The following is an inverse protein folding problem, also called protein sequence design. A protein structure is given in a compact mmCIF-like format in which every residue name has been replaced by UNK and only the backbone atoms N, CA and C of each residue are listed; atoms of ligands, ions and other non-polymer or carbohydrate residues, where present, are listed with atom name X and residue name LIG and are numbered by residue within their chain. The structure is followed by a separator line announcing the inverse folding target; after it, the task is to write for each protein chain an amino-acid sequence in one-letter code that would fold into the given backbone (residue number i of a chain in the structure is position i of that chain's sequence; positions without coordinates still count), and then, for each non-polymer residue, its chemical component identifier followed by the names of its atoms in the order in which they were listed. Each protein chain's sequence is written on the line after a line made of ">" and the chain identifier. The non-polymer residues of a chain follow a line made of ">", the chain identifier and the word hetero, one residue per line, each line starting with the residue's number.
data_IF_392381037094
#
_entry.id   IF_392381037094
#
_cell.length_a   1.000
_cell.length_b   1.000
_cell.length_c   1.000
_cell.angle_alpha   90.00
_cell.angle_beta   90.00
_cell.angle_gamma   90.00
#
_symmetry.space_group_name_H-M   'P 1'
#
loop_
_entity.id
_entity.type
_entity.pdbx_description
1 polymer ?
#
# COMPACT_ATOMS: atom_id res chain seq x y z
N UNK A 1 -0.64 24.05 -11.46
CA UNK A 1 -1.06 22.69 -12.00
C UNK A 1 -0.70 21.90 -10.84
N UNK A 2 -1.87 21.26 -10.19
CA UNK A 2 -1.38 19.90 -9.01
C UNK A 2 -0.97 18.70 -10.04
N UNK A 3 -0.24 17.99 -9.80
CA UNK A 3 0.61 16.83 -10.86
C UNK A 3 -0.43 15.48 -10.04
N UNK A 4 0.08 14.36 -10.63
CA UNK A 4 -0.80 13.01 -10.26
C UNK A 4 -0.22 12.76 -9.39
N UNK A 5 0.60 13.25 -8.67
CA UNK A 5 1.27 12.74 -6.94
C UNK A 5 0.59 13.41 -6.01
N UNK A 6 0.64 14.65 -6.23
CA UNK A 6 -0.48 15.49 -5.36
C UNK A 6 -1.68 14.89 -5.31
N UNK A 7 -2.38 14.82 -6.65
CA UNK A 7 -3.82 13.45 -6.25
C UNK A 7 -3.78 12.52 -5.80
N UNK A 8 -2.28 11.75 -5.76
CA UNK A 8 -2.25 10.41 -4.75
C UNK A 8 -2.48 11.04 -3.15
N UNK A 9 -1.21 11.83 -3.40
CA UNK A 9 -0.93 12.35 -1.87
C UNK A 9 -2.29 12.73 -0.78
N UNK A 10 -3.44 13.13 -1.61
CA UNK A 10 -4.49 13.71 -0.93
C UNK A 10 -5.27 12.08 -0.95
N UNK A 11 -5.06 11.30 -1.48
CA UNK A 11 -5.78 9.86 -0.96
C UNK A 11 -5.27 9.43 0.01
N UNK A 12 -3.91 10.24 1.01
CA UNK A 12 -2.96 9.46 2.22
C UNK A 12 -2.14 8.02 1.79
N UNK A 13 -2.05 8.33 0.49
CA UNK A 13 -0.58 7.37 0.13
C UNK A 13 0.55 8.37 0.13
N UNK A 14 1.63 8.53 0.90
CA UNK A 14 2.66 9.50 0.78
C UNK A 14 3.91 8.60 0.09
N UNK A 15 3.84 7.04 0.44
CA UNK A 15 4.84 6.21 0.15
C UNK A 15 4.21 5.69 -1.53
N UNK A 16 5.57 5.98 -2.50
CA UNK A 16 4.97 5.42 -3.80
C UNK A 16 5.09 3.73 -3.88
N UNK A 17 6.09 3.37 -3.37
CA UNK A 17 6.25 1.43 -2.75
C UNK A 17 4.86 0.95 -2.19
N UNK A 18 4.28 1.91 -1.40
CA UNK A 18 2.84 1.01 -0.85
C UNK A 18 1.47 1.31 -2.10
N UNK A 19 1.76 2.25 -2.95
CA UNK A 19 0.45 2.48 -3.91
C UNK A 19 1.00 1.94 -5.22
N UNK A 20 1.96 1.71 -5.43
CA UNK A 20 2.72 0.50 -6.55
C UNK A 20 2.02 -0.64 -6.14
N UNK A 21 2.44 -1.60 -4.93
CA UNK A 21 2.01 -2.89 -4.43
C UNK A 21 0.63 -3.00 -4.23
N UNK A 22 -0.60 -2.06 -3.95
CA UNK A 22 -1.73 -1.99 -3.94
C UNK A 22 -2.40 -1.81 -5.10
N UNK A 23 -1.81 -1.14 -6.08
CA UNK A 23 -1.97 -1.32 -7.47
C UNK A 23 -2.00 -2.82 -8.26
N UNK A 24 -1.05 -3.35 -8.05
CA UNK A 24 -0.78 -4.20 -8.53
C UNK A 24 -0.90 -5.57 -8.29
N UNK A 25 -1.83 -5.74 -6.48
CA UNK A 25 -2.77 -6.32 -5.35
C UNK A 25 -4.10 -6.14 -6.34
N UNK A 26 -4.60 -5.13 -6.53
CA UNK A 26 -5.84 -4.77 -7.06
C UNK A 26 -5.92 -4.99 -8.34
N UNK A 27 -5.28 -5.03 -8.90
CA UNK A 27 -4.92 -4.58 -10.58
C UNK A 27 -5.64 -3.79 -11.14
N UNK A 28 -5.30 -2.57 -10.44
CA UNK A 28 -6.03 -1.05 -10.42
C UNK A 28 -4.57 -0.14 -11.43
N UNK A 29 -4.98 0.67 -12.14
CA UNK A 29 -4.09 2.22 -12.65
C UNK A 29 -3.56 2.40 -11.12
N UNK A 30 -2.35 3.30 -10.40
CA UNK A 30 -2.09 4.21 -9.55
C UNK A 30 -3.10 5.12 -9.21
N UNK A 31 -3.69 5.52 -10.07
CA UNK A 31 -4.67 6.84 -9.35
C UNK A 31 -5.92 5.92 -8.82
N UNK A 32 -6.24 4.75 -9.68
CA UNK A 32 -7.63 4.17 -8.83
C UNK A 32 -7.65 3.30 -7.76
N UNK A 33 -5.87 2.53 -7.55
CA UNK A 33 -5.29 1.73 -6.73
C UNK A 33 -5.45 3.22 -5.43
N UNK A 34 -4.95 4.18 -5.55
CA UNK A 34 -4.95 5.17 -4.45
C UNK A 34 -6.31 5.83 -4.52
N UNK A 35 -7.07 6.09 -4.86
CA UNK A 35 -8.66 6.47 -4.76
C UNK A 35 -9.61 5.21 -4.00
N UNK A 36 -9.14 3.80 -4.25
CA UNK A 36 -9.87 2.57 -3.62
C UNK A 36 -9.26 2.94 -1.98
N UNK A 37 -7.52 2.80 -1.95
CA UNK A 37 -7.13 2.70 -0.70
C UNK A 37 -7.69 3.81 0.28
N UNK A 38 -7.78 4.99 -0.36
CA UNK A 38 -8.35 5.98 1.03
C UNK A 38 -9.92 5.80 1.12
N UNK A 39 -10.63 5.01 0.02
CA UNK A 39 -12.00 4.46 0.43
C UNK A 39 -11.69 3.15 1.48
N UNK A 40 -11.19 2.61 1.31
CA UNK A 40 -10.80 1.52 2.21
C UNK A 40 -10.39 1.62 3.58
N UNK A 41 -9.37 2.67 3.43
CA UNK A 41 -8.73 2.99 4.99
C UNK A 41 -9.90 3.91 5.52
N UNK A 42 -10.92 4.33 5.34
CA UNK A 42 -12.69 4.51 5.92
C UNK A 42 -13.10 3.75 6.38
N UNK A 43 -13.50 2.71 5.90
CA UNK A 43 -14.13 1.65 6.59
C UNK A 43 -13.76 0.29 7.66
N UNK A 44 -14.46 0.20 8.52
CA UNK A 44 -14.18 -0.74 9.54
C UNK A 44 -13.34 -1.55 9.06
N UNK A 45 -11.89 -1.62 9.52
CA UNK A 45 -11.37 -2.69 9.47
C UNK A 45 -10.39 -2.67 7.98
N UNK A 46 -11.34 -1.60 7.30
CA UNK A 46 -9.68 -1.66 5.71
C UNK A 46 -8.52 -1.47 6.05
N UNK A 47 -8.32 -0.65 7.27
CA UNK A 47 -6.68 -0.43 7.43
C UNK A 47 -5.94 -2.11 7.95
N UNK A 48 -6.72 -2.76 7.83
CA UNK A 48 -6.32 -4.24 8.91
C UNK A 48 -5.98 -5.10 7.44
N UNK A 49 -7.23 -4.84 6.32
CA UNK A 49 -7.07 -5.50 4.96
C UNK A 49 -5.43 -5.40 4.06
N UNK A 50 -5.54 -3.40 4.32
CA UNK A 50 -4.16 -2.77 3.88
C UNK A 50 -2.95 -3.49 3.75
N UNK A 51 -2.82 -3.59 5.73
CA UNK A 51 -1.72 -4.35 6.28
C UNK A 51 -1.79 -6.00 5.98
N UNK A 52 -3.07 -6.55 5.52
CA UNK A 52 -2.59 -8.14 4.99
C UNK A 52 -2.36 -8.04 4.01
N UNK A 53 -2.67 -7.14 2.80
CA UNK A 53 -2.12 -7.32 1.66
C UNK A 53 -0.24 -7.03 1.42
N UNK A 54 -0.30 -6.17 2.72
CA UNK A 54 1.03 -5.93 2.60
C UNK A 54 2.43 -6.80 3.07
N UNK A 55 1.52 -7.58 4.14
CA UNK A 55 2.19 -8.66 4.95
C UNK A 55 2.75 -9.63 3.60
N UNK A 56 0.74 -10.27 2.81
CA UNK A 56 1.26 -11.22 2.18
C UNK A 56 2.38 -11.02 1.02
N UNK A 57 2.47 -9.73 0.62
CA UNK A 57 3.44 -9.31 -0.35
C UNK A 57 4.71 -9.28 0.04
N UNK A 58 5.28 -8.73 1.55
CA UNK A 58 6.30 -9.27 2.26
C UNK A 58 6.90 -10.85 2.01
N UNK A 59 5.77 -11.63 2.40
CA UNK A 59 6.01 -12.63 2.51
C UNK A 59 6.48 -13.67 0.85
N UNK A 60 5.34 -12.99 0.19
CA UNK A 60 6.03 -13.84 -1.34
C UNK A 60 7.07 -13.35 -1.57
N UNK A 61 7.63 -11.75 -1.48
CA UNK A 61 9.25 -11.18 -1.48
C UNK A 61 10.17 -12.64 -1.23
N UNK A 62 9.93 -12.52 0.28
CA UNK A 62 10.63 -13.91 0.50
C UNK A 62 11.22 -14.85 0.33
N UNK A 63 9.64 -15.22 0.21
CA UNK A 63 9.65 -16.98 -0.74
C UNK A 63 11.08 -16.88 -2.05
N UNK A 64 10.13 -15.53 -3.10
CA UNK A 64 11.45 -15.68 -4.09
C UNK A 64 13.38 -15.16 -3.91
N UNK A 65 13.43 -15.05 -2.60
CA UNK A 65 14.68 -14.32 -1.95
C UNK A 65 14.99 -12.94 -2.13
N UNK A 66 14.29 -12.13 -2.44
CA UNK A 66 14.02 -10.83 -2.54
C UNK A 66 13.75 -10.27 -1.14
N UNK A 67 14.92 -10.20 -0.31
CA UNK A 67 14.95 -9.83 0.86
C UNK A 67 15.22 -8.51 1.34
N UNK A 68 15.05 -7.32 0.37
CA UNK A 68 15.34 -6.23 -0.36
C UNK A 68 13.61 -5.36 -0.58
N UNK A 69 13.07 -6.27 -1.06
CA UNK A 69 11.84 -5.78 -1.33
C UNK A 69 11.05 -6.33 0.08
N UNK A 70 11.28 -7.39 0.52
CA UNK A 70 10.63 -8.01 1.63
C UNK A 70 10.73 -6.57 2.62
N UNK A 71 11.85 -6.25 3.06
CA UNK A 71 12.28 -5.10 4.62
C UNK A 71 11.68 -3.73 3.82
N UNK A 72 11.79 -3.66 2.60
CA UNK A 72 10.64 -2.37 2.37
C UNK A 72 8.91 -2.78 2.40
N UNK A 73 8.48 -3.86 2.20
CA UNK A 73 7.52 -3.90 2.55
C UNK A 73 6.69 -3.92 3.82
N UNK A 74 7.64 -4.88 4.82
CA UNK A 74 7.79 -4.99 6.52
C UNK A 74 7.56 -3.46 6.91
N UNK A 75 8.61 -2.53 6.46
CA UNK A 75 8.17 -1.01 7.23
C UNK A 75 6.97 -0.37 6.75
N UNK A 76 6.24 -0.55 5.73
CA UNK A 76 4.89 -0.44 5.39
C UNK A 76 4.05 -1.04 6.21
N UNK A 77 4.04 -2.04 6.40
CA UNK A 77 3.51 -3.02 7.34
C UNK A 77 3.40 -2.60 8.70
N UNK A 78 4.53 -2.13 9.34
CA UNK A 78 4.72 -1.40 10.33
C UNK A 78 4.26 -0.25 10.82
N UNK A 79 4.56 0.99 9.69
CA UNK A 79 3.78 1.82 9.70
C UNK A 79 2.13 2.25 9.75
N UNK A 80 1.78 1.43 8.77
CA UNK A 80 -0.01 1.39 8.75
C UNK A 80 -0.59 0.74 9.83
N UNK A 81 0.18 -0.64 10.80
CA UNK A 81 0.24 -0.93 12.05
C UNK A 81 -0.08 -0.30 13.01
N UNK A 82 1.25 1.11 12.97
CA UNK A 82 1.01 1.71 14.30
C UNK A 82 0.11 2.98 14.06
N UNK A 83 -1.09 3.13 12.76
CA UNK A 83 -2.01 4.09 12.85
C UNK A 83 -3.30 3.32 12.76
N UNK A 84 -3.86 1.84 13.07
CA UNK A 84 -4.80 1.22 13.62
C UNK A 84 -5.40 1.64 15.20
#
# INVERSE_FOLDING_TARGET
>A
MLSIGDCIAFCGLEDDDELDVLACHEHLPPVIAAAWAAGEMRTVGGRRHVVEILAGRAAEARLRGDFAAADRLDRLVEKERAAL
#
